data_IF_067679423988
#
_entry.id   IF_067679423988
#
_cell.length_a   1.000
_cell.length_b   1.000
_cell.length_c   1.000
_cell.angle_alpha   90.00
_cell.angle_beta   90.00
_cell.angle_gamma   90.00
#
_symmetry.space_group_name_H-M   'P 1'
#
loop_
_entity.id
_entity.type
_entity.pdbx_description
1 polymer ?
#
# COMPACT_ATOMS: atom_id res chain seq x y z
N UNK A 1 -21.60 -31.05 -6.49
CA UNK A 1 -21.36 -30.01 -6.81
C UNK A 1 -21.38 -28.72 -6.37
N UNK A 2 -20.13 -28.29 -5.72
CA UNK A 2 -20.41 -26.80 -5.08
C UNK A 2 -20.34 -25.62 -6.09
N UNK A 3 -21.65 -24.71 -6.14
CA UNK A 3 -21.92 -23.38 -6.50
C UNK A 3 -20.56 -22.50 -6.39
N UNK A 4 -19.97 -22.31 -7.09
CA UNK A 4 -18.91 -21.44 -7.33
C UNK A 4 -19.08 -19.91 -7.14
N UNK A 5 -19.29 -19.64 -5.89
CA UNK A 5 -19.45 -18.23 -6.00
C UNK A 5 -18.39 -17.26 -7.12
N UNK A 6 -18.81 -16.98 -8.00
CA UNK A 6 -17.86 -15.77 -8.86
C UNK A 6 -17.54 -14.93 -8.17
N UNK A 7 -16.19 -14.59 -7.99
CA UNK A 7 -15.94 -13.16 -6.90
C UNK A 7 -16.09 -12.24 -8.44
N UNK A 8 -17.50 -11.58 -7.93
CA UNK A 8 -17.23 -10.10 -8.94
C UNK A 8 -16.23 -9.52 -9.31
N UNK A 9 -16.12 -9.27 -10.86
CA UNK A 9 -15.13 -8.76 -11.33
C UNK A 9 -15.04 -6.88 -11.66
N UNK A 10 -16.79 -6.82 -10.93
CA UNK A 10 -16.90 -5.32 -11.05
C UNK A 10 -16.86 -4.83 -9.54
N UNK A 11 -15.95 -5.24 -8.98
CA UNK A 11 -15.35 -3.76 -7.91
C UNK A 11 -14.92 -2.80 -8.22
N UNK A 12 -15.89 -1.05 -8.31
CA UNK A 12 -15.67 -0.20 -9.32
C UNK A 12 -14.09 -0.18 -8.56
N UNK A 13 -12.92 0.22 -9.85
CA UNK A 13 -11.12 0.64 -9.64
C UNK A 13 -11.71 2.36 -9.44
N UNK A 14 -11.60 2.35 -8.05
CA UNK A 14 -11.56 3.41 -7.48
C UNK A 14 -10.54 4.35 -8.07
N UNK A 15 -10.51 5.32 -8.77
CA UNK A 15 -9.71 5.77 -9.64
C UNK A 15 -9.02 6.96 -8.68
N UNK A 16 -7.69 7.50 -8.70
CA UNK A 16 -7.50 8.31 -7.74
C UNK A 16 -7.40 9.41 -8.89
N UNK A 17 -7.89 10.77 -8.07
CA UNK A 17 -7.76 12.00 -9.21
C UNK A 17 -6.74 12.20 -9.37
N UNK A 18 -6.91 13.22 -10.60
CA UNK A 18 -5.93 13.51 -11.51
C UNK A 18 -4.65 14.81 -10.30
N UNK A 19 -5.64 15.89 -9.55
CA UNK A 19 -5.26 16.20 -8.11
C UNK A 19 -4.42 15.41 -6.97
N UNK A 20 -4.66 14.93 -6.58
CA UNK A 20 -3.92 13.71 -5.81
C UNK A 20 -2.55 13.33 -6.42
N UNK A 21 -2.69 12.57 -8.08
CA UNK A 21 -1.33 12.31 -8.66
C UNK A 21 -0.58 13.33 -8.92
N UNK A 22 -1.00 14.48 -9.05
CA UNK A 22 -0.12 15.89 -9.34
C UNK A 22 0.68 15.78 -7.63
N UNK A 23 0.01 16.38 -6.81
CA UNK A 23 0.59 16.23 -5.82
C UNK A 23 1.03 14.79 -5.05
N UNK A 24 1.24 13.52 -5.52
CA UNK A 24 2.48 13.07 -5.24
C UNK A 24 3.43 12.65 -5.97
N UNK A 25 3.27 13.14 -7.36
CA UNK A 25 4.72 13.77 -8.23
C UNK A 25 5.38 14.77 -7.45
N UNK A 26 4.57 16.02 -7.30
CA UNK A 26 5.29 16.93 -6.74
C UNK A 26 5.95 16.21 -5.41
N UNK A 27 5.48 15.88 -4.39
CA UNK A 27 5.88 15.00 -3.63
C UNK A 27 7.38 14.17 -3.94
N UNK A 28 7.09 13.40 -4.70
CA UNK A 28 8.24 12.46 -5.38
C UNK A 28 9.59 13.34 -5.47
N UNK A 29 8.71 13.93 -6.75
CA UNK A 29 10.09 14.89 -6.77
C UNK A 29 10.77 16.60 -5.74
N UNK A 30 10.08 16.52 -5.04
CA UNK A 30 10.74 17.51 -3.73
C UNK A 30 12.18 17.09 -3.44
N UNK A 31 12.82 18.03 -3.51
CA UNK A 31 14.40 17.96 -2.64
C UNK A 31 13.85 17.27 -1.04
N UNK A 32 14.94 16.55 -0.42
CA UNK A 32 14.50 16.01 0.94
C UNK A 32 16.01 15.93 1.42
N UNK A 33 15.50 16.13 2.91
CA UNK A 33 17.25 15.77 3.51
C UNK A 33 17.70 14.14 3.47
N UNK A 34 18.69 14.56 2.96
CA UNK A 34 19.54 12.89 2.55
C UNK A 34 20.01 12.26 3.76
N UNK A 35 19.47 11.10 4.22
CA UNK A 35 19.94 10.05 5.37
C UNK A 35 20.00 8.83 4.75
N UNK A 36 21.16 9.05 5.50
CA UNK A 36 22.23 7.31 4.66
C UNK A 36 21.85 7.25 3.81
N UNK A 37 21.59 5.86 3.23
CA UNK A 37 21.29 5.21 1.79
C UNK A 37 19.57 5.01 1.78
N UNK A 38 18.92 5.95 2.84
CA UNK A 38 17.51 5.68 2.43
C UNK A 38 17.19 7.19 1.17
N UNK A 39 16.31 6.62 0.50
CA UNK A 39 15.79 7.62 -0.27
C UNK A 39 13.82 7.86 -0.60
N UNK A 40 13.48 8.69 -0.66
CA UNK A 40 11.87 8.73 -1.06
C UNK A 40 11.48 7.50 -2.04
N UNK A 41 10.47 7.09 -2.16
CA UNK A 41 10.03 6.40 -3.24
C UNK A 41 9.54 7.37 -4.44
N UNK A 42 10.06 6.88 -5.31
CA UNK A 42 9.78 7.81 -6.65
C UNK A 42 10.63 9.21 -6.88
N UNK A 43 12.06 9.12 -6.16
CA UNK A 43 12.85 9.94 -6.13
C UNK A 43 14.12 10.17 -7.44
N UNK A 44 14.12 8.27 -7.82
CA UNK A 44 15.27 8.47 -8.51
C UNK A 44 15.20 8.92 -10.02
N UNK A 45 15.49 10.10 -10.20
CA UNK A 45 16.04 10.35 -11.93
C UNK A 45 16.48 9.98 -13.19
N UNK A 46 17.21 8.70 -12.37
CA UNK A 46 17.90 7.78 -13.40
C UNK A 46 16.70 6.79 -13.82
N UNK A 47 16.03 6.85 -15.18
CA UNK A 47 15.63 6.14 -15.83
C UNK A 47 15.72 5.05 -16.51
N UNK A 48 15.32 3.73 -16.73
CA UNK A 48 15.70 2.73 -17.74
C UNK A 48 15.34 3.55 -19.05
N UNK A 49 15.97 3.17 -20.02
CA UNK A 49 15.75 3.96 -21.24
C UNK A 49 14.51 4.05 -21.99
N UNK A 50 13.42 2.68 -22.21
CA UNK A 50 12.22 1.89 -22.31
C UNK A 50 10.97 2.38 -21.36
N UNK A 51 11.22 2.90 -19.98
CA UNK A 51 10.04 3.22 -19.61
C UNK A 51 9.25 4.01 -19.73
N UNK A 52 8.05 4.37 -19.62
CA UNK A 52 7.19 5.21 -20.19
C UNK A 52 7.14 5.53 -22.28
N UNK A 53 7.54 4.54 -22.80
CA UNK A 53 7.14 4.56 -24.41
C UNK A 53 6.24 3.66 -24.30
N UNK A 54 5.42 4.25 -25.28
CA UNK A 54 4.08 3.46 -26.46
C UNK A 54 4.97 2.51 -26.51
N UNK A 55 4.40 1.34 -26.14
CA UNK A 55 4.75 -0.09 -26.62
C UNK A 55 3.54 -0.60 -27.26
N UNK A 56 2.33 -0.19 -27.12
CA UNK A 56 1.15 -0.70 -28.28
C UNK A 56 0.61 0.33 -28.43
N UNK A 57 -0.94 0.76 -29.41
CA UNK A 57 -1.65 1.45 -29.70
C UNK A 57 -3.01 0.15 -29.92
N UNK A 58 -3.67 1.20 -28.86
CA UNK A 58 -5.26 0.22 -29.10
C UNK A 58 -6.43 0.74 -29.70
N UNK A 59 -7.13 0.24 -30.72
CA UNK A 59 -7.78 0.45 -31.37
C UNK A 59 -9.51 0.07 -31.10
N UNK A 60 -10.58 0.91 -30.57
CA UNK A 60 -11.62 -0.23 -31.39
C UNK A 60 -12.62 0.12 -32.71
N UNK A 61 -12.91 -0.64 -33.31
CA UNK A 61 -13.49 -1.40 -34.59
C UNK A 61 -14.38 0.04 -34.60
N UNK A 62 -15.54 -0.04 -33.44
CA UNK A 62 -17.16 0.45 -34.07
C UNK A 62 -16.46 1.75 -33.36
N UNK A 63 -15.69 2.41 -32.76
CA UNK A 63 -15.29 3.46 -32.27
C UNK A 63 -13.66 4.11 -32.21
N UNK A 64 -13.39 5.04 -33.56
CA UNK A 64 -11.97 5.39 -34.67
C UNK A 64 -11.84 5.88 -32.82
N UNK A 65 -12.57 7.05 -32.28
CA UNK A 65 -11.75 7.95 -31.42
C UNK A 65 -11.67 7.02 -29.79
N UNK A 66 -11.66 6.08 -29.75
CA UNK A 66 -11.80 5.05 -28.22
C UNK A 66 -9.88 5.03 -28.53
N UNK A 67 -9.09 5.95 -28.97
CA UNK A 67 -7.66 4.90 -29.48
C UNK A 67 -6.96 4.85 -27.74
N UNK A 68 -6.42 4.52 -27.20
CA UNK A 68 -5.48 4.34 -26.63
C UNK A 68 -4.41 3.73 -26.14
N UNK A 69 -3.10 4.61 -25.89
CA UNK A 69 -1.66 3.97 -25.38
C UNK A 69 -1.87 3.32 -24.73
N UNK A 70 -0.56 2.30 -24.72
CA UNK A 70 0.15 1.75 -23.38
C UNK A 70 1.27 1.54 -23.46
N UNK A 71 1.68 2.12 -22.24
CA UNK A 71 2.86 2.16 -21.87
C UNK A 71 3.76 0.89 -21.04
N UNK A 72 4.98 1.00 -22.04
CA UNK A 72 5.86 0.10 -21.24
C UNK A 72 6.41 0.74 -19.88
N UNK A 73 6.21 -0.11 -18.94
CA UNK A 73 6.58 0.33 -16.88
C UNK A 73 7.42 -0.24 -16.74
N UNK A 74 8.65 0.11 -16.38
CA UNK A 74 9.61 -0.51 -15.39
C UNK A 74 9.37 -1.03 -14.32
N UNK A 75 7.80 -0.42 -13.36
CA UNK A 75 7.39 -0.97 -12.68
C UNK A 75 8.30 -1.20 -11.30
N UNK A 76 8.88 -0.10 -10.92
CA UNK A 76 9.78 0.10 -10.21
C UNK A 76 9.30 1.56 -8.92
N UNK A 77 9.25 1.19 -7.88
CA UNK A 77 8.83 2.58 -6.99
C UNK A 77 9.69 3.44 -6.83
N UNK A 78 11.00 3.08 -7.03
CA UNK A 78 12.14 4.87 -7.64
C UNK A 78 11.80 5.44 -8.49
N UNK A 79 11.34 4.87 -9.54
CA UNK A 79 11.23 5.65 -10.98
C UNK A 79 9.88 6.57 -10.64
N UNK A 80 10.16 8.01 -11.16
CA UNK A 80 9.16 9.05 -10.89
C UNK A 80 8.12 8.06 -11.67
N UNK A 81 8.47 8.40 -13.15
CA UNK A 81 7.40 8.37 -13.84
C UNK A 81 6.53 6.79 -13.77
N UNK A 82 6.90 5.36 -13.38
CA UNK A 82 6.37 4.24 -13.09
C UNK A 82 5.74 4.11 -11.67
N UNK A 83 6.10 5.31 -10.79
CA UNK A 83 5.85 5.35 -9.55
C UNK A 83 4.08 5.09 -9.06
N UNK A 84 3.50 6.18 -9.40
CA UNK A 84 2.23 5.75 -8.87
C UNK A 84 1.32 4.80 -9.55
N UNK A 85 1.78 4.25 -10.89
CA UNK A 85 1.52 2.83 -10.87
C UNK A 85 1.90 1.89 -10.45
N UNK A 86 3.08 1.54 -9.77
CA UNK A 86 3.29 0.96 -8.90
C UNK A 86 2.50 1.06 -7.49
N UNK A 87 2.41 1.97 -6.96
CA UNK A 87 2.13 2.58 -5.74
C UNK A 87 0.50 2.04 -5.60
N UNK A 88 -0.40 2.21 -6.22
CA UNK A 88 -1.71 1.58 -6.92
C UNK A 88 -1.71 0.87 -6.49
N UNK A 89 -0.77 -0.14 -8.12
CA UNK A 89 -0.86 -1.65 -7.42
C UNK A 89 -0.57 -2.83 -6.92
N UNK A 90 0.42 -2.30 -5.49
CA UNK A 90 0.69 -2.43 -4.84
C UNK A 90 -0.35 -2.35 -3.27
N UNK A 91 -0.72 -0.82 -3.43
CA UNK A 91 -2.28 -0.62 -2.92
C UNK A 91 -3.00 -1.98 -2.74
N UNK A 92 -3.48 -1.88 -4.16
CA UNK A 92 -4.63 -3.19 -4.52
C UNK A 92 -4.11 -4.55 -3.82
N UNK A 93 -3.05 -5.12 -4.12
CA UNK A 93 -2.76 -6.40 -3.75
C UNK A 93 -2.62 -6.63 -2.15
N UNK A 94 -2.22 -5.41 -1.70
CA UNK A 94 -2.03 -5.25 -0.08
C UNK A 94 -3.75 -5.23 0.30
N UNK A 95 -4.11 -4.19 0.21
CA UNK A 95 -5.49 -4.41 0.53
C UNK A 95 -6.69 -5.46 -0.16
N UNK A 96 -6.28 -6.42 -0.94
CA UNK A 96 -7.25 -7.16 -1.79
C UNK A 96 -6.88 -8.69 -0.41
N UNK A 97 -5.58 -8.72 -0.12
CA UNK A 97 -4.71 -9.60 1.29
C UNK A 97 -5.69 -9.46 2.20
N UNK A 98 -5.80 -8.24 2.84
CA UNK A 98 -6.11 -7.78 3.86
C UNK A 98 -8.05 -7.89 3.92
N UNK A 99 -8.60 -7.49 2.73
CA UNK A 99 -9.62 -8.20 3.05
C UNK A 99 -9.94 -9.19 2.68
N UNK A 100 -9.10 -9.90 1.91
CA UNK A 100 -9.09 -11.64 2.25
C UNK A 100 -9.15 -12.15 3.42
N UNK A 101 -8.43 -11.77 4.26
CA UNK A 101 -7.80 -12.18 5.31
C UNK A 101 -8.82 -12.00 6.57
N UNK A 102 -9.79 -10.94 6.41
CA UNK A 102 -10.90 -10.56 7.65
C UNK A 102 -12.36 -11.42 6.75
N UNK A 103 -12.29 -11.44 5.29
CA UNK A 103 -12.98 -12.50 4.73
C UNK A 103 -12.95 -13.49 5.25
N UNK A 104 -11.80 -14.45 4.92
CA UNK A 104 -12.03 -16.14 5.41
C UNK A 104 -11.96 -16.26 6.53
N UNK A 105 -11.63 -15.27 8.07
CA UNK A 105 -11.53 -15.25 9.03
C UNK A 105 -13.14 -15.41 9.34
N UNK A 106 -14.20 -14.54 9.14
CA UNK A 106 -16.06 -14.88 9.05
C UNK A 106 -16.10 -16.17 8.65
N UNK A 107 -15.25 -16.55 7.58
CA UNK A 107 -15.86 -17.82 6.97
C UNK A 107 -15.83 -19.04 7.87
N UNK A 108 -14.36 -18.82 8.70
CA UNK A 108 -14.45 -20.11 9.88
C UNK A 108 -14.70 -19.55 11.55
N UNK A 109 -16.06 -18.82 11.36
CA UNK A 109 -16.65 -18.24 12.55
C UNK A 109 -15.68 -17.51 13.74
N UNK A 110 -14.38 -16.57 13.15
CA UNK A 110 -13.47 -15.72 14.09
C UNK A 110 -13.47 -14.58 13.15
N UNK A 111 -14.30 -13.44 14.52
CA UNK A 111 -14.63 -11.97 14.34
C UNK A 111 -13.77 -11.35 14.62
N UNK A 112 -12.67 -11.39 13.66
CA UNK A 112 -11.55 -10.08 13.32
C UNK A 112 -12.62 -9.04 12.86
N UNK A 113 -12.21 -7.87 13.65
CA UNK A 113 -12.47 -6.57 12.97
C UNK A 113 -12.87 -5.39 11.67
N UNK A 114 -13.09 -4.33 11.47
CA UNK A 114 -12.22 -3.57 10.54
C UNK A 114 -10.69 -3.52 10.25
N UNK A 115 -10.44 -3.30 9.44
CA UNK A 115 -9.16 -2.33 8.87
C UNK A 115 -8.49 -1.76 10.36
N UNK A 116 -7.71 -1.78 10.49
CA UNK A 116 -6.79 -0.40 11.58
C UNK A 116 -5.95 0.24 10.96
N UNK A 117 -5.72 1.43 11.67
CA UNK A 117 -4.65 2.37 11.02
C UNK A 117 -4.49 3.37 11.82
N UNK A 118 -2.32 2.90 12.05
CA UNK A 118 -2.31 3.85 13.18
C UNK A 118 -1.33 4.37 12.79
N UNK A 119 -0.27 5.18 13.38
CA UNK A 119 1.21 5.16 13.65
C UNK A 119 1.83 5.16 14.65
N UNK A 120 3.11 5.01 14.82
CA UNK A 120 3.83 4.62 15.83
C UNK A 120 4.63 5.63 15.52
N UNK A 121 5.20 7.02 16.78
CA UNK A 121 6.57 8.05 16.38
C UNK A 121 7.56 7.75 17.70
N UNK A 122 8.42 7.56 17.10
CA UNK A 122 9.63 7.54 18.28
C UNK A 122 10.63 9.18 18.06
N UNK A 123 10.24 9.19 19.22
CA UNK A 123 11.23 10.14 19.87
C UNK A 123 12.62 10.62 19.14
N UNK A 124 13.25 9.26 18.96
CA UNK A 124 14.53 9.38 18.90
C UNK A 124 14.91 8.86 17.78
N UNK A 125 13.93 8.67 16.40
CA UNK A 125 13.61 8.23 15.17
C UNK A 125 15.35 8.09 14.90
N UNK A 126 15.55 9.48 14.31
CA UNK A 126 17.06 9.40 14.12
C UNK A 126 18.25 8.36 14.59
N UNK A 127 18.18 7.60 15.48
CA UNK A 127 19.08 6.82 16.16
C UNK A 127 18.96 5.77 16.08
N UNK A 128 17.63 5.45 15.69
CA UNK A 128 17.44 3.99 15.08
C UNK A 128 17.45 2.88 13.85
N UNK A 129 17.47 3.84 13.33
CA UNK A 129 17.68 3.75 11.63
C UNK A 129 18.69 3.73 10.85
N UNK A 130 19.73 4.00 11.25
CA UNK A 130 21.02 4.42 10.12
C UNK A 130 21.28 3.14 9.27
N UNK A 131 20.55 1.98 9.42
CA UNK A 131 21.09 0.80 7.99
C UNK A 131 19.51 0.21 8.09
N UNK A 132 19.25 -0.19 7.05
CA UNK A 132 18.36 -1.21 6.26
C UNK A 132 18.49 -2.32 7.50
N UNK A 133 19.28 -3.09 7.80
CA UNK A 133 19.07 -4.19 8.82
C UNK A 133 19.33 -3.73 10.24
N UNK A 134 19.38 -2.28 10.82
CA UNK A 134 18.78 -2.04 11.73
C UNK A 134 17.59 -2.21 12.40
N UNK A 135 16.71 -1.18 10.64
CA UNK A 135 15.51 -1.46 10.88
C UNK A 135 14.85 -3.00 10.68
N UNK A 136 15.19 -3.81 10.15
CA UNK A 136 15.13 -5.47 10.45
C UNK A 136 15.20 -5.87 11.68
N UNK A 137 16.41 -5.13 12.70
CA UNK A 137 16.76 -5.65 13.80
C UNK A 137 15.71 -5.40 14.90
N UNK A 138 15.07 -4.10 15.01
CA UNK A 138 14.45 -3.10 15.61
C UNK A 138 13.00 -3.70 15.21
N UNK A 139 12.24 -4.01 13.94
CA UNK A 139 11.22 -4.49 13.95
C UNK A 139 10.82 -5.75 14.65
N UNK A 140 11.91 -6.73 14.58
CA UNK A 140 11.51 -8.09 15.24
C UNK A 140 12.12 -8.10 16.60
N UNK A 141 12.57 -7.77 16.87
CA UNK A 141 13.26 -7.40 18.42
C UNK A 141 12.10 -6.02 19.54
N UNK A 142 11.78 -5.18 18.51
CA UNK A 142 11.09 -4.13 19.34
C UNK A 142 9.51 -4.11 18.89
N UNK A 143 9.10 -3.65 17.50
CA UNK A 143 8.16 -3.66 17.03
C UNK A 143 6.62 -4.28 16.80
N UNK A 144 7.41 -5.89 16.84
CA UNK A 144 6.37 -6.94 16.71
C UNK A 144 5.62 -7.16 18.39
N UNK A 145 6.74 -7.08 18.64
CA UNK A 145 6.55 -7.55 20.44
C UNK A 145 5.27 -6.57 20.63
N UNK A 146 5.96 -5.47 20.78
CA UNK A 146 4.93 -4.04 21.25
C UNK A 146 3.81 -4.10 20.24
N UNK A 147 3.46 -4.24 19.23
CA UNK A 147 2.48 -4.58 18.23
C UNK A 147 1.63 -5.64 18.99
N UNK A 148 2.35 -6.84 19.27
CA UNK A 148 1.35 -8.34 19.84
C UNK A 148 0.68 -7.51 21.16
N UNK A 149 1.88 -6.87 22.36
CA UNK A 149 1.19 -6.39 23.50
C UNK A 149 0.29 -5.22 23.08
N UNK A 150 -0.14 -4.44 22.41
CA UNK A 150 -0.86 -3.68 22.26
C UNK A 150 -2.32 -4.34 21.47
N UNK A 151 -1.96 -5.59 21.15
CA UNK A 151 -3.69 -6.24 20.53
C UNK A 151 -4.00 -6.60 19.14
N UNK A 152 -2.70 -6.20 18.39
CA UNK A 152 -2.50 -6.44 17.06
C UNK A 152 -2.27 -7.45 16.37
N UNK A 153 -2.73 -8.66 15.76
CA UNK A 153 -3.10 -9.71 15.96
C UNK A 153 -2.04 -10.00 14.41
N UNK A 154 -2.13 -8.96 13.18
CA UNK A 154 -1.49 -9.17 12.14
C UNK A 154 -1.80 -7.95 11.52
N UNK A 155 -0.89 -7.79 10.48
CA UNK A 155 -1.11 -6.27 9.34
C UNK A 155 0.61 -6.35 8.70
N UNK A 156 0.66 -5.23 8.21
CA UNK A 156 1.44 -4.49 7.75
C UNK A 156 2.35 -3.14 8.28
N UNK A 157 3.67 -3.31 8.77
CA UNK A 157 4.03 -2.30 9.17
C UNK A 157 5.01 -1.35 8.18
N UNK A 158 4.84 -0.07 7.70
CA UNK A 158 5.37 0.68 6.56
C UNK A 158 6.65 1.65 7.34
N UNK A 159 7.67 2.16 7.19
CA UNK A 159 8.66 2.85 7.94
C UNK A 159 8.64 4.37 6.32
N UNK A 160 8.06 5.22 7.36
CA UNK A 160 8.32 6.90 6.56
C UNK A 160 9.62 7.40 7.35
N UNK A 161 10.42 7.74 6.37
CA UNK A 161 11.78 9.12 7.07
C UNK A 161 11.29 10.24 6.94
N UNK A 162 10.74 10.73 5.56
CA UNK A 162 10.14 12.08 5.85
C UNK A 162 8.81 12.14 5.81
N UNK A 163 8.77 13.63 6.33
CA UNK A 163 7.31 14.76 6.05
C UNK A 163 7.32 16.08 5.56
N UNK A 164 6.52 16.42 4.55
CA UNK A 164 6.83 17.80 4.43
C UNK A 164 6.59 18.67 5.50
N UNK A 165 6.98 19.44 5.37
CA UNK A 165 6.78 20.22 6.97
C UNK A 165 7.40 21.92 5.91
N UNK A 166 6.33 22.67 6.57
CA UNK A 166 6.43 24.39 6.44
C UNK A 166 7.55 24.94 6.59
N UNK A 167 8.31 25.74 6.03
CA UNK A 167 9.52 26.23 6.21
C UNK A 167 9.23 27.46 6.65
N UNK A 168 8.28 28.22 6.82
CA UNK A 168 7.52 29.11 7.61
C UNK A 168 7.23 28.71 9.04
N UNK A 169 6.10 27.89 9.66
CA UNK A 169 5.85 27.90 10.87
C UNK A 169 6.38 26.45 11.70
N UNK A 170 7.33 25.95 10.62
CA UNK A 170 7.54 24.74 10.78
C UNK A 170 6.16 23.20 11.53
N UNK A 171 5.54 23.86 11.32
CA UNK A 171 3.96 22.31 10.82
C UNK A 171 4.21 21.75 9.58
N UNK A 172 3.69 20.42 10.27
CA UNK A 172 3.47 19.70 8.86
C UNK A 172 2.20 20.39 7.98
N UNK A 173 2.35 19.49 6.58
CA UNK A 173 1.55 20.00 5.32
C UNK A 173 0.23 19.95 5.86
N UNK A 174 -0.30 18.85 6.63
CA UNK A 174 -1.74 18.63 6.77
C UNK A 174 -1.80 19.50 8.13
N UNK A 175 -1.36 20.46 8.90
CA UNK A 175 -1.53 21.36 10.02
C UNK A 175 -1.00 22.35 9.64
N UNK A 176 -0.16 22.89 8.80
CA UNK A 176 0.15 24.28 8.50
C UNK A 176 -1.26 24.80 7.95
N UNK A 177 -1.16 26.21 8.77
CA UNK A 177 -2.62 27.18 8.59
C UNK A 177 -1.88 28.64 7.90
N UNK A 178 -0.44 28.60 7.80
CA UNK A 178 0.32 29.76 6.93
C UNK A 178 -1.08 30.28 5.45
N UNK A 179 -0.63 31.06 5.12
CA UNK A 179 -1.16 31.51 3.84
C UNK A 179 -0.54 31.19 2.60
N UNK A 180 -1.69 30.71 1.75
CA UNK A 180 -1.05 29.35 0.43
C UNK A 180 -0.25 29.89 -0.30
N UNK A 181 0.04 31.96 -0.37
CA UNK A 181 0.60 32.47 -0.87
C UNK A 181 2.37 32.34 -0.34
N UNK A 182 2.29 31.87 0.72
CA UNK A 182 3.56 32.32 1.79
C UNK A 182 3.81 31.15 2.23
N UNK A 183 3.57 29.72 2.25
CA UNK A 183 3.30 27.70 2.55
C UNK A 183 4.79 27.59 1.55
N UNK A 184 6.22 27.51 2.10
CA UNK A 184 7.11 26.95 1.29
C UNK A 184 6.92 25.52 2.20
N UNK A 185 6.84 24.20 1.34
CA UNK A 185 7.54 23.05 2.07
C UNK A 185 8.64 22.51 1.67
N UNK A 186 9.18 21.93 2.63
CA UNK A 186 10.72 20.38 2.58
C UNK A 186 10.20 19.68 3.16
N UNK A 187 10.95 18.67 2.49
CA UNK A 187 10.76 16.73 3.14
C UNK A 187 11.91 17.09 4.30
N UNK A 188 11.74 17.19 5.42
CA UNK A 188 12.67 17.05 6.34
C UNK A 188 12.74 15.29 6.99
N UNK A 189 13.38 14.84 7.59
CA UNK A 189 12.86 13.54 8.24
C UNK A 189 12.65 13.88 9.53
N UNK A 190 11.48 13.10 9.62
CA UNK A 190 10.55 12.78 10.62
C UNK A 190 10.17 11.10 10.48
N UNK A 191 11.18 10.25 11.22
CA UNK A 191 10.76 8.67 11.54
C UNK A 191 9.18 8.56 11.97
N UNK A 192 8.76 7.71 11.55
CA UNK A 192 7.28 7.07 11.89
C UNK A 192 7.30 5.90 11.38
N UNK A 193 6.36 4.76 11.49
CA UNK A 193 5.80 3.32 11.36
C UNK A 193 4.55 3.68 11.03
N UNK A 194 4.12 3.25 10.12
CA UNK A 194 2.73 3.28 9.90
C UNK A 194 2.06 1.51 9.89
N UNK A 195 1.32 1.49 10.58
CA UNK A 195 0.84 0.17 11.12
C UNK A 195 -0.57 -0.24 10.40
N UNK A 196 -1.02 -1.43 9.41
CA UNK A 196 -2.35 -1.40 8.63
C UNK A 196 -2.58 -2.94 9.11
N UNK A 197 -3.83 -3.22 9.70
CA UNK A 197 -4.04 -4.47 10.47
C UNK A 197 -5.60 -4.75 10.72
N UNK A 198 -4.99 -6.06 11.77
CA UNK A 198 -6.17 -6.00 12.68
C UNK A 198 -5.99 -6.67 14.00
N UNK A 199 -7.18 -5.97 14.68
CA UNK A 199 -6.59 -6.37 16.35
C UNK A 199 -7.15 -5.09 16.99
N UNK A 200 -6.82 -5.04 18.49
CA UNK A 200 -7.46 -3.95 19.13
C UNK A 200 -5.68 -2.76 19.24
N UNK A 201 -6.18 -1.84 19.96
CA UNK A 201 -5.01 -0.80 20.39
C UNK A 201 -5.91 -0.58 22.22
N UNK A 202 -4.01 -1.04 22.57
CA UNK A 202 -3.68 -0.63 24.08
C UNK A 202 -4.41 0.45 24.26
N UNK A 203 -4.72 1.28 25.33
CA UNK A 203 -5.12 2.33 26.23
C UNK A 203 -3.71 3.46 25.94
N UNK A 204 -4.23 4.47 25.16
CA UNK A 204 -2.96 5.50 24.76
C UNK A 204 -2.13 5.88 26.38
N UNK A 205 -3.20 6.05 27.63
CA UNK A 205 -2.21 5.68 29.08
C UNK A 205 -1.50 4.90 29.44
N UNK A 206 -1.72 3.49 28.82
CA UNK A 206 -1.20 1.88 29.51
C UNK A 206 0.06 2.25 28.76
N UNK A 207 0.10 2.18 27.29
CA UNK A 207 1.04 2.69 26.24
C UNK A 207 1.79 3.16 26.30
N UNK A 208 1.36 4.36 27.20
CA UNK A 208 2.57 5.36 27.24
C UNK A 208 3.07 5.22 28.56
N UNK A 209 2.63 4.20 29.77
CA UNK A 209 3.37 4.15 31.08
C UNK A 209 3.96 2.83 30.40
N UNK A 210 3.88 1.91 29.45
CA UNK A 210 5.08 0.83 28.48
C UNK A 210 5.60 1.36 28.30
N UNK A 211 6.15 2.20 27.15
CA UNK A 211 6.74 2.70 26.36
C UNK A 211 6.88 3.98 26.01
N UNK A 212 7.53 4.55 26.93
CA UNK A 212 8.08 6.23 27.44
C UNK A 212 8.88 6.66 26.07
N UNK A 213 9.22 5.78 25.17
CA UNK A 213 9.91 6.56 24.17
C UNK A 213 9.46 6.52 22.73
N UNK A 214 7.93 5.87 22.86
CA UNK A 214 7.16 5.69 21.68
C UNK A 214 5.49 6.86 22.00
N UNK A 215 5.04 7.06 20.78
CA UNK A 215 3.67 7.78 20.83
C UNK A 215 2.88 6.70 20.12
N UNK A 216 1.79 6.38 20.18
CA UNK A 216 0.96 6.17 18.87
C UNK A 216 -0.21 6.74 18.36
N UNK A 217 -0.44 6.84 17.47
CA UNK A 217 -1.72 7.73 17.03
C UNK A 217 -2.85 6.93 16.31
N UNK A 218 -4.07 6.83 16.07
CA UNK A 218 -4.44 6.02 16.09
C UNK A 218 -5.43 7.06 14.72
N UNK A 219 -5.45 6.23 13.43
CA UNK A 219 -6.12 7.02 12.28
C UNK A 219 -7.53 6.23 12.06
N UNK A 220 -8.77 6.84 13.10
CA UNK A 220 -9.72 6.81 12.95
C UNK A 220 -10.44 7.13 11.46
N UNK A 221 -11.97 6.72 11.20
CA UNK A 221 -12.34 5.77 11.76
C UNK A 221 -11.73 4.47 10.74
N UNK A 222 -11.70 3.23 11.43
CA UNK A 222 -11.49 1.98 11.23
C UNK A 222 -12.17 1.58 9.64
N UNK A 223 -11.65 0.78 8.66
CA UNK A 223 -12.13 1.04 7.18
C UNK A 223 -12.12 -0.93 6.77
N UNK A 224 -13.32 -0.75 6.06
CA UNK A 224 -13.17 -2.26 5.11
C UNK A 224 -12.49 -2.16 3.99
N UNK A 225 -11.75 -1.16 3.19
CA UNK A 225 -11.02 -0.80 2.69
C UNK A 225 -10.08 0.10 2.88
N UNK A 226 -8.90 -0.21 2.46
CA UNK A 226 -7.41 0.59 2.74
C UNK A 226 -6.91 0.71 1.71
N UNK A 227 -7.40 0.74 0.41
CA UNK A 227 -6.74 1.43 -0.91
C UNK A 227 -6.02 2.95 -0.90
N UNK A 228 -6.55 3.62 -0.79
CA UNK A 228 -6.81 5.04 -0.39
C UNK A 228 -5.75 5.36 0.16
N UNK A 229 -5.49 4.82 1.78
CA UNK A 229 -4.51 4.67 2.40
C UNK A 229 -3.02 4.24 2.38
N UNK A 230 -3.58 2.94 2.05
CA UNK A 230 -1.83 2.28 1.09
C UNK A 230 -1.10 3.32 0.08
N UNK A 231 -2.11 3.58 -0.95
CA UNK A 231 -1.62 4.23 -1.57
C UNK A 231 -0.71 5.41 -1.16
N UNK A 232 -1.63 6.38 -0.44
CA UNK A 232 -1.15 7.20 0.26
C UNK A 232 0.37 7.02 0.94
N UNK A 233 0.07 5.80 2.26
CA UNK A 233 1.60 5.80 2.43
C UNK A 233 2.69 4.82 1.10
N UNK A 234 2.72 4.05 0.10
CA UNK A 234 2.97 4.32 -0.58
C UNK A 234 3.53 4.97 -1.43
N UNK A 235 2.96 6.14 -1.68
CA UNK A 235 3.39 7.59 -2.14
C UNK A 235 4.56 8.10 -1.34
N UNK A 236 5.00 8.01 0.07
CA UNK A 236 5.71 8.49 1.04
C UNK A 236 6.74 7.41 1.75
N UNK A 237 6.84 6.21 1.02
CA UNK A 237 7.21 5.33 1.65
C UNK A 237 9.12 5.82 0.98
N UNK A 238 9.87 5.29 2.14
CA UNK A 238 11.34 5.14 2.14
C UNK A 238 12.09 3.71 1.45
N UNK A 239 12.41 3.93 0.44
CA UNK A 239 13.51 3.07 -0.46
C UNK A 239 15.04 2.50 0.05
N UNK A 240 15.47 1.83 0.15
CA UNK A 240 17.02 1.33 1.05
C UNK A 240 17.70 0.93 -0.26
N UNK A 241 18.35 1.92 -0.88
CA UNK A 241 19.77 1.71 -1.65
C UNK A 241 20.49 0.43 -1.21
N UNK A 242 20.69 -0.49 -1.84
CA UNK A 242 21.62 -1.43 -1.53
C UNK A 242 22.61 -1.85 -3.28
N UNK A 243 23.56 -2.74 -2.92
CA UNK A 243 24.77 -2.39 -4.35
C UNK A 243 23.92 -3.23 -5.29
N UNK A 244 22.81 -4.33 -5.04
CA UNK A 244 22.11 -5.07 -6.01
C UNK A 244 20.64 -4.65 -6.22
N UNK A 245 20.31 -3.43 -5.78
CA UNK A 245 19.34 -3.14 -6.12
C UNK A 245 18.63 -2.20 -5.16
N UNK A 246 17.00 -1.91 -4.77
CA UNK A 246 16.30 -1.23 -4.04
C UNK A 246 15.55 -1.86 -3.07
N UNK A 247 15.25 -1.72 -1.58
CA UNK A 247 14.40 -2.71 -0.62
C UNK A 247 13.53 -1.46 -0.47
N UNK A 248 12.54 -2.47 -0.09
CA UNK A 248 11.37 -1.47 0.38
C UNK A 248 11.55 -1.19 1.80
N UNK A 249 10.70 -0.57 2.54
CA UNK A 249 10.52 -0.57 4.04
C UNK A 249 9.62 -1.02 4.87
N UNK A 250 8.58 -2.01 4.23
CA UNK A 250 7.40 -2.60 4.39
C UNK A 250 7.64 -3.69 5.14
N UNK A 251 7.16 -4.39 5.23
CA UNK A 251 6.93 -5.94 6.22
C UNK A 251 5.32 -6.24 6.55
N UNK A 252 5.16 -7.72 6.08
CA UNK A 252 3.94 -8.22 7.10
C UNK A 252 4.30 -8.59 8.38
N UNK A 253 3.40 -8.72 9.06
CA UNK A 253 3.76 -9.45 10.26
C UNK A 253 2.17 -9.97 11.04
N UNK A 254 2.48 -11.01 12.04
CA UNK A 254 1.06 -11.54 12.73
C UNK A 254 0.92 -12.54 11.85
N UNK A 255 -0.77 -12.84 11.81
CA UNK A 255 -1.70 -13.48 10.68
C UNK A 255 -1.21 -13.37 9.74
N UNK A 256 -1.32 -12.44 9.63
CA UNK A 256 -0.43 -11.33 7.80
C UNK A 256 0.46 -11.73 7.41
N UNK A 257 1.47 -12.31 8.04
CA UNK A 257 2.75 -12.98 7.59
C UNK A 257 2.72 -14.09 6.48
N UNK A 258 3.43 -13.96 5.27
CA UNK A 258 3.01 -15.04 3.97
C UNK A 258 3.06 -16.43 4.84
N UNK A 259 4.08 -16.52 6.02
CA UNK A 259 4.06 -18.28 6.52
C UNK A 259 2.64 -18.48 7.09
N UNK A 260 1.88 -17.29 7.31
CA UNK A 260 0.79 -17.80 8.30
C UNK A 260 -0.49 -17.63 7.99
N UNK A 261 -0.62 -16.49 6.30
CA UNK A 261 -1.39 -16.28 5.38
C UNK A 261 -1.32 -16.87 4.09
N UNK A 262 -1.23 -18.16 4.21
CA UNK A 262 -0.50 -18.52 2.55
C UNK A 262 -1.67 -18.45 1.29
N UNK A 263 -0.64 -18.28 -0.15
CA UNK A 263 -1.74 -18.05 -1.14
C UNK A 263 -1.77 -19.85 -1.34
N UNK A 264 -3.37 -20.68 -1.42
CA UNK A 264 -3.56 -22.27 -1.19
C UNK A 264 -3.51 -21.88 -2.95
N UNK A 265 -4.16 -21.04 -3.62
CA UNK A 265 -4.67 -21.43 -5.32
C UNK A 265 -4.35 -20.40 -5.94
N UNK A 266 -3.52 -20.29 -6.96
CA UNK A 266 -3.35 -19.40 -8.34
C UNK A 266 -4.38 -19.78 -9.08
N UNK A 267 -4.85 -18.69 -10.04
CA UNK A 267 -5.43 -19.18 -11.33
C UNK A 267 -5.16 -17.67 -12.01
N UNK A 268 -5.48 -17.90 -12.89
CA UNK A 268 -4.78 -16.76 -14.21
C UNK A 268 -6.56 -16.88 -15.06
N UNK A 269 -7.16 -15.38 -15.20
CA UNK A 269 -7.71 -15.54 -16.09
C UNK A 269 -7.13 -14.15 -17.15
N UNK A 270 -7.84 -14.24 -18.36
CA UNK A 270 -7.75 -13.32 -19.65
C UNK A 270 -8.54 -12.42 -19.60
N UNK A 271 -8.18 -11.17 -19.28
CA UNK A 271 -8.96 -9.72 -19.33
C UNK A 271 -8.97 -9.02 -20.76
N UNK A 272 -9.88 -8.46 -21.66
CA UNK A 272 -9.70 -7.75 -22.56
C UNK A 272 -9.81 -6.92 -22.25
N UNK A 273 -8.54 -6.01 -23.24
CA UNK A 273 -8.99 -4.28 -23.00
C UNK A 273 -10.44 -3.86 -23.66
N UNK A 274 -11.88 -3.76 -23.01
CA UNK A 274 -12.81 -2.96 -24.11
C UNK A 274 -13.02 -1.68 -23.97
N UNK A 275 -13.58 -1.33 -25.48
CA UNK A 275 -14.05 -0.12 -25.33
C UNK A 275 -14.72 0.86 -24.57
N UNK A 276 -14.90 1.86 -23.68
CA UNK A 276 -15.80 1.98 -23.01
C UNK A 276 -17.02 2.27 -23.60
N UNK A 277 -17.12 3.23 -24.49
CA UNK A 277 -18.65 3.18 -25.38
C UNK A 277 -19.17 1.71 -25.17
N UNK A 278 -18.74 1.03 -26.87
CA UNK A 278 -19.67 0.17 -27.10
C UNK A 278 -19.33 -1.46 -26.35
N UNK A 279 -18.65 -1.70 -25.66
CA UNK A 279 -17.99 -2.37 -24.74
C UNK A 279 -17.22 -4.09 -25.73
N UNK A 280 -16.99 -3.62 -26.91
CA UNK A 280 -15.95 -4.57 -27.86
C UNK A 280 -14.65 -4.76 -27.22
N UNK A 281 -14.19 -5.71 -27.75
CA UNK A 281 -12.48 -5.76 -27.56
C UNK A 281 -11.64 -4.79 -28.10
N UNK A 282 -11.09 -4.08 -27.37
CA UNK A 282 -9.75 -3.06 -28.66
C UNK A 282 -8.87 -4.16 -29.06
N UNK A 283 -8.24 -4.02 -30.56
CA UNK A 283 -7.23 -4.76 -31.10
C UNK A 283 -6.20 -3.64 -31.21
N UNK A 284 -4.69 -4.21 -31.19
CA UNK A 284 -3.63 -4.03 -31.38
C UNK A 284 -3.74 -3.46 -32.81
N UNK A 285 -3.29 -1.71 -32.64
CA UNK A 285 -3.16 -0.76 -34.13
C UNK A 285 -1.82 -0.85 -34.54
N UNK A 286 -0.85 -0.57 -33.61
CA UNK A 286 0.38 -0.38 -33.28
C UNK A 286 1.46 -0.63 -32.65
N UNK A 287 2.85 -1.57 -33.01
CA UNK A 287 3.66 -1.67 -32.09
C UNK A 287 4.86 -1.29 -32.41
N UNK A 288 5.50 -0.18 -31.27
CA UNK A 288 6.73 0.60 -31.81
C UNK A 288 6.44 1.27 -33.28
N UNK A 289 5.34 1.93 -33.54
CA UNK A 289 5.52 2.11 -34.21
C UNK A 289 5.72 1.64 -35.89
N UNK A 290 5.16 0.35 -35.72
CA UNK A 290 4.89 -0.33 -37.11
C UNK A 290 3.26 -0.76 -36.83
N UNK A 291 2.67 -0.58 -37.68
CA UNK A 291 0.94 -0.48 -38.14
C UNK A 291 0.84 -2.73 -38.25
N UNK A 292 0.32 -3.18 -37.80
CA UNK A 292 0.05 -4.67 -37.71
C UNK A 292 -0.67 -5.00 -39.02
N UNK A 293 -0.62 -5.88 -39.77
CA UNK A 293 -1.35 -6.13 -40.82
C UNK A 293 -2.54 -7.38 -40.46
N UNK A 294 -2.55 -7.53 -39.52
CA UNK A 294 -4.08 -8.62 -38.53
C UNK A 294 -4.00 -8.36 -37.39
N UNK A 295 -5.51 -8.00 -36.76
CA UNK A 295 -6.56 -7.78 -35.72
C UNK A 295 -5.71 -8.70 -34.91
N UNK A 296 -5.13 -8.33 -33.66
CA UNK A 296 -4.04 -8.95 -32.31
C UNK A 296 -4.83 -8.39 -31.35
N UNK A 297 -6.17 -8.85 -30.56
CA UNK A 297 -6.38 -8.38 -29.47
C UNK A 297 -5.99 -8.33 -28.09
N UNK A 298 -5.51 -6.80 -27.65
CA UNK A 298 -4.87 -6.60 -25.85
C UNK A 298 -5.64 -7.62 -24.94
N UNK A 299 -5.03 -8.63 -24.53
CA UNK A 299 -5.33 -9.29 -23.18
C UNK A 299 -4.14 -8.94 -22.15
N UNK A 300 -4.79 -8.96 -21.09
CA UNK A 300 -3.81 -9.08 -19.49
C UNK A 300 -4.29 -10.33 -18.88
N UNK A 301 -3.08 -10.50 -18.56
CA UNK A 301 -3.43 -12.10 -17.62
C UNK A 301 -3.36 -11.38 -16.21
N UNK A 302 -4.73 -11.66 -15.25
CA UNK A 302 -4.93 -11.18 -14.29
C UNK A 302 -4.65 -12.35 -13.17
N UNK A 303 -3.80 -12.28 -11.92
CA UNK A 303 -3.41 -13.25 -11.75
C UNK A 303 -4.51 -13.40 -10.22
N UNK A 304 -5.54 -14.33 -9.93
CA UNK A 304 -5.89 -14.18 -8.80
C UNK A 304 -5.45 -14.98 -8.15
N UNK A 305 -5.87 -14.82 -6.54
CA UNK A 305 -5.06 -15.40 -5.54
C UNK A 305 -6.40 -15.84 -4.54
N UNK A 306 -6.04 -16.83 -4.27
CA UNK A 306 -6.89 -17.69 -2.90
C UNK A 306 -6.19 -18.18 -1.87
N UNK A 307 -6.41 -17.46 -0.80
CA UNK A 307 -5.70 -17.85 0.52
C UNK A 307 -6.02 -18.80 1.74
N UNK A 308 -5.44 -19.09 2.58
CA UNK A 308 -5.54 -20.14 3.67
C UNK A 308 -4.45 -19.33 4.69
N UNK A 309 -5.51 -19.62 6.37
CA UNK A 309 -5.20 -19.33 7.58
C UNK A 309 -4.31 -20.67 7.82
N UNK A 310 -3.11 -20.53 8.19
CA UNK A 310 -2.41 -21.30 9.03
C UNK A 310 -2.83 -21.70 10.61
N UNK A 311 -3.24 -23.15 11.14
CA UNK A 311 -3.43 -22.22 12.47
C UNK A 311 -4.56 -21.64 12.88
N UNK A 312 -5.49 -21.96 11.89
CA UNK A 312 -6.89 -21.43 12.24
C UNK A 312 -7.50 -21.37 13.73
N UNK A 313 -7.03 -22.50 14.48
CA UNK A 313 -7.67 -22.58 15.67
C UNK A 313 -7.08 -21.34 16.89
N UNK A 314 -5.53 -21.58 16.65
CA UNK A 314 -5.00 -20.06 17.38
C UNK A 314 -4.99 -19.11 17.21
N UNK A 315 -5.43 -18.80 15.85
CA UNK A 315 -6.49 -17.15 15.28
C UNK A 315 -7.60 -17.21 16.23
N UNK A 316 -8.10 -18.15 16.32
CA UNK A 316 -9.49 -18.46 17.33
C UNK A 316 -9.33 -17.94 18.57
N UNK A 317 -8.65 -18.61 19.39
CA UNK A 317 -8.09 -18.36 20.50
C UNK A 317 -7.66 -16.87 20.64
N UNK A 318 -6.38 -16.86 20.35
CA UNK A 318 -5.81 -15.47 20.29
C UNK A 318 -6.99 -14.30 20.24
N UNK A 319 -8.04 -14.35 19.17
CA UNK A 319 -8.66 -13.59 18.94
C UNK A 319 -10.11 -13.61 20.22
N UNK A 320 -10.02 -14.81 20.78
CA UNK A 320 -11.04 -14.62 21.90
C UNK A 320 -10.38 -14.03 23.09
N UNK A 321 -9.26 -13.99 23.17
CA UNK A 321 -8.24 -13.52 24.28
C UNK A 321 -8.24 -12.25 24.33
N UNK A 322 -7.52 -12.02 22.98
CA UNK A 322 -7.88 -10.24 22.97
C UNK A 322 -9.17 -9.27 22.60
N UNK A 323 -10.29 -10.27 22.40
CA UNK A 323 -11.57 -9.55 22.42
C UNK A 323 -12.42 -9.87 23.88
N UNK A 324 -11.78 -10.74 24.86
CA UNK A 324 -12.50 -10.73 26.28
C UNK A 324 -12.58 -9.82 27.10
N UNK A 325 -14.15 -9.30 27.05
CA UNK A 325 -14.67 -8.64 28.15
C UNK A 325 -14.65 -6.81 27.26
N UNK A 326 -14.29 -7.09 25.78
CA UNK A 326 -14.52 -5.85 24.92
C UNK A 326 -15.88 -6.01 23.97
N UNK A 327 -16.71 -7.30 23.98
CA UNK A 327 -17.11 -7.62 22.93
C UNK A 327 -18.62 -6.48 22.39
N UNK A 328 -18.98 -6.18 23.79
CA UNK A 328 -19.83 -4.93 23.36
C UNK A 328 -19.59 -3.97 22.01
N UNK A 329 -18.40 -3.17 21.73
CA UNK A 329 -18.14 -2.55 21.02
C UNK A 329 -17.60 -3.12 19.39
N UNK A 330 -17.90 -3.87 18.93
CA UNK A 330 -17.75 -4.46 17.70
C UNK A 330 -18.96 -4.61 17.13
N UNK A 331 -19.82 -4.37 17.67
CA UNK A 331 -21.33 -4.12 17.25
C UNK A 331 -21.94 -2.99 17.10
N UNK A 332 -20.76 -1.62 16.92
CA UNK A 332 -21.23 -0.52 16.92
C UNK A 332 -20.46 0.53 16.42
N UNK A 333 -19.12 -0.16 15.36
CA UNK A 333 -18.20 0.57 15.00
C UNK A 333 -17.97 -0.63 13.44
#
# INVERSE_FOLDING_TARGET
MSKVKQINPNIPINKISRRTVIKVKKFAQAEYEKYFNWIPAGSQKKYRENCNKIRYELQCENDPESQRSIYQHCNKLDCVDCFITTCSLKARLINERLREFRRISYANGISVGKILHFSLLFHEGKTLFQTHSDFSKFKRKIVYPMLKDMGVIGGMVFLHFWSNMCTVCGEKEYYCRCNEAERVFEKKINIHIHVLGFGYLMNVREFREQYDNCIYRNHLPRRENAYYTLFYIFSKLALWKVPKGIKNSYNFFGYLHPSKFKIAEKHKTKVTDNCPTCKTPRHISKIENKKLDHKVYWEIKVQHRRYKIEKKDVLRDCVKDNYKGRARKLLRS
#
